data_IF_784143619673
#
_entry.id   IF_784143619673
#
_cell.length_a   1.000
_cell.length_b   1.000
_cell.length_c   1.000
_cell.angle_alpha   90.00
_cell.angle_beta   90.00
_cell.angle_gamma   90.00
#
_symmetry.space_group_name_H-M   'P 1'
#
loop_
_entity.id
_entity.type
_entity.pdbx_description
1 polymer ?
#
# COMPACT_ATOMS: atom_id res chain seq x y z
N UNK A 1 14.46 4.00 -2.00
CA UNK A 1 14.19 5.41 -0.80
C UNK A 1 14.13 5.00 0.36
N UNK A 2 14.85 5.81 1.33
CA UNK A 2 14.70 5.71 2.96
C UNK A 2 14.11 7.09 3.63
N UNK A 3 13.45 7.45 4.14
CA UNK A 3 13.03 6.04 5.60
C UNK A 3 11.89 5.47 4.57
N UNK A 4 11.39 5.76 3.37
CA UNK A 4 10.09 4.34 3.14
C UNK A 4 9.01 4.88 3.42
N UNK A 5 7.88 4.47 2.94
CA UNK A 5 6.85 4.66 3.54
C UNK A 5 6.38 4.77 4.72
N UNK A 6 5.94 5.52 5.29
CA UNK A 6 5.47 6.13 6.43
C UNK A 6 4.18 5.50 7.20
N UNK A 7 4.20 5.36 8.15
CA UNK A 7 2.30 5.53 8.29
C UNK A 7 1.60 6.93 8.06
N UNK A 8 2.68 8.11 8.76
CA UNK A 8 1.73 9.17 8.16
C UNK A 8 1.17 9.31 6.72
N UNK A 9 2.14 8.43 5.54
CA UNK A 9 1.73 8.58 4.67
C UNK A 9 0.07 7.88 4.01
N UNK A 10 -0.67 7.19 5.35
CA UNK A 10 -1.17 6.13 5.34
C UNK A 10 -2.17 6.60 6.34
N UNK A 11 -2.50 7.76 6.86
CA UNK A 11 -3.89 7.72 8.06
C UNK A 11 -4.57 8.02 7.12
N UNK A 12 -4.39 8.94 5.92
CA UNK A 12 -5.80 9.04 5.34
C UNK A 12 -6.16 7.64 4.78
N UNK A 13 -5.39 6.84 4.34
CA UNK A 13 -6.24 5.56 4.02
C UNK A 13 -7.09 4.97 5.00
N UNK A 14 -6.36 4.71 6.07
CA UNK A 14 -6.84 4.47 7.27
C UNK A 14 -8.35 5.25 7.99
N UNK A 15 -8.25 6.64 7.70
CA UNK A 15 -9.44 7.11 8.04
C UNK A 15 -10.75 6.82 7.19
N UNK A 16 -10.71 6.47 5.36
CA UNK A 16 -11.41 6.22 4.88
C UNK A 16 -11.84 4.78 5.14
N UNK A 17 -11.99 4.22 6.34
CA UNK A 17 -12.10 2.63 6.38
C UNK A 17 -11.70 1.78 5.03
N UNK A 18 -10.66 1.40 4.13
CA UNK A 18 -10.45 0.93 3.67
C UNK A 18 -10.33 -0.54 4.25
N UNK A 19 -10.20 -1.75 3.26
CA UNK A 19 -10.15 -3.20 4.10
C UNK A 19 -8.95 -3.39 3.84
N UNK A 20 -8.63 -3.27 2.66
CA UNK A 20 -6.48 -3.56 1.90
C UNK A 20 -6.07 -2.29 1.67
N UNK A 21 -5.10 -2.59 1.64
CA UNK A 21 -3.95 -1.34 1.31
C UNK A 21 -3.11 -2.18 0.18
N UNK A 22 -2.82 -1.65 -1.09
CA UNK A 22 -2.03 -2.10 -1.87
C UNK A 22 -0.44 -0.88 -1.76
N UNK A 23 0.61 -1.22 -1.82
CA UNK A 23 1.78 -0.50 -1.84
C UNK A 23 2.60 -0.56 -2.69
N UNK A 24 2.74 0.01 -4.20
CA UNK A 24 3.95 -0.01 -4.99
C UNK A 24 4.93 0.44 -4.46
N UNK A 25 5.95 -0.46 -4.55
CA UNK A 25 7.56 0.30 -4.10
C UNK A 25 8.58 0.53 -4.97
N UNK A 26 7.74 1.23 -6.02
CA UNK A 26 8.55 1.56 -7.92
C UNK A 26 8.69 0.61 -8.43
N UNK A 27 9.41 0.34 -9.80
CA UNK A 27 9.79 -0.17 -10.84
C UNK A 27 10.79 -1.01 -10.55
N UNK A 28 11.93 -0.80 -9.79
CA UNK A 28 13.18 -1.06 -9.29
C UNK A 28 12.77 -1.92 -7.74
N UNK A 29 11.50 -1.46 -7.17
CA UNK A 29 11.62 -2.17 -5.58
C UNK A 29 12.25 -1.39 -4.94
N UNK A 30 12.66 -0.21 -5.41
CA UNK A 30 13.61 0.51 -4.21
C UNK A 30 13.22 1.59 -3.03
N UNK A 31 12.00 1.49 -3.55
CA UNK A 31 10.83 2.17 -1.91
C UNK A 31 10.97 1.25 -0.75
N UNK A 32 11.37 1.15 0.23
CA UNK A 32 11.60 0.73 1.57
C UNK A 32 9.98 0.63 2.44
N UNK A 33 9.47 -0.52 2.53
CA UNK A 33 8.12 -0.45 3.29
C UNK A 33 8.76 -1.26 4.89
N UNK A 34 8.69 -0.02 5.43
CA UNK A 34 9.73 -0.35 7.47
C UNK A 34 8.03 -1.22 7.64
N UNK A 35 8.37 -2.31 8.56
CA UNK A 35 7.89 -3.08 9.38
C UNK A 35 6.14 -2.49 10.31
N UNK A 36 7.15 -1.15 10.95
CA UNK A 36 6.33 -0.55 11.53
C UNK A 36 5.03 0.38 10.58
N UNK A 37 5.41 0.48 9.66
CA UNK A 37 4.24 0.38 8.59
C UNK A 37 3.11 -0.32 8.19
N UNK A 38 3.72 -1.62 8.41
CA UNK A 38 2.85 -2.69 7.83
C UNK A 38 1.92 -2.55 9.21
N UNK A 39 3.03 -3.15 10.50
CA UNK A 39 2.19 -3.17 11.73
C UNK A 39 0.90 -2.63 12.00
N UNK A 40 1.31 -0.96 11.57
CA UNK A 40 0.68 0.03 11.71
C UNK A 40 -0.83 -0.40 10.93
N UNK A 41 -1.24 -0.32 10.14
CA UNK A 41 -2.51 -1.33 9.28
C UNK A 41 -2.76 -2.11 9.58
N UNK A 42 -2.09 -3.39 9.54
CA UNK A 42 -2.87 -4.48 10.52
C UNK A 42 -3.16 -4.20 11.68
N UNK A 43 -2.74 -3.20 13.08
CA UNK A 43 -2.90 -2.97 14.11
C UNK A 43 -4.70 -2.60 13.74
N UNK A 44 -4.94 -1.85 12.66
CA UNK A 44 -6.25 -0.95 12.56
C UNK A 44 -6.90 -2.10 11.54
N UNK A 45 -6.99 -3.39 11.47
CA UNK A 45 -7.47 -4.41 10.78
C UNK A 45 -7.45 -4.06 9.13
N UNK A 46 -6.60 -3.71 8.65
CA UNK A 46 -6.01 -3.56 7.34
C UNK A 46 -5.16 -4.87 7.05
N UNK A 47 -5.65 -5.59 5.76
CA UNK A 47 -4.23 -6.11 4.89
C UNK A 47 -3.83 -5.49 4.08
N UNK A 48 -2.32 -6.22 4.52
CA UNK A 48 -1.34 -5.22 2.91
C UNK A 48 -0.73 -6.16 2.35
N UNK A 49 -0.45 -5.32 0.92
CA UNK A 49 -0.29 -5.97 0.22
C UNK A 49 0.96 -5.05 -0.54
N UNK A 50 2.30 -5.43 -0.52
CA UNK A 50 3.78 -5.15 -0.87
C UNK A 50 4.21 -5.43 -2.60
N UNK A 51 4.25 -4.67 -2.97
CA UNK A 51 4.51 -5.36 -4.56
C UNK A 51 5.01 -4.16 -5.66
N UNK A 52 6.04 -4.69 -6.38
CA UNK A 52 6.66 -3.83 -7.84
C UNK A 52 5.29 -3.11 -8.08
N UNK A 53 5.44 -1.84 -8.39
CA UNK A 53 4.12 -1.20 -9.04
C UNK A 53 3.41 -1.81 -10.21
N UNK A 54 3.84 -2.55 -11.16
CA UNK A 54 3.18 -2.71 -12.19
C UNK A 54 2.55 -3.39 -11.83
N UNK A 55 2.65 -4.62 -10.92
CA UNK A 55 2.22 -5.60 -9.75
C UNK A 55 0.63 -5.01 -8.94
N UNK A 56 1.73 -4.22 -8.00
CA UNK A 56 0.61 -3.84 -7.37
C UNK A 56 -0.65 -2.55 -8.02
N UNK A 57 -0.80 -2.11 -9.26
CA UNK A 57 -1.52 -1.63 -10.09
C UNK A 57 -2.41 -2.39 -10.48
N UNK A 58 -2.06 -4.10 -10.85
CA UNK A 58 -2.94 -4.75 -11.59
C UNK A 58 -3.78 -5.47 -10.35
N UNK A 59 -3.13 -5.60 -8.96
CA UNK A 59 -3.52 -6.68 -7.87
C UNK A 59 -4.34 -5.38 -7.44
N UNK A 60 -4.66 -4.00 -7.40
CA UNK A 60 -5.65 -3.14 -6.78
C UNK A 60 -6.58 -2.96 -7.95
N UNK A 61 -6.33 -3.23 -9.06
CA UNK A 61 -7.42 -3.09 -10.27
C UNK A 61 -8.09 -3.90 -10.01
N UNK A 62 -7.58 -5.11 -9.61
CA UNK A 62 -8.32 -6.67 -9.64
C UNK A 62 -9.38 -6.51 -8.50
N UNK A 63 -8.89 -6.21 -7.15
CA UNK A 63 -9.30 -5.89 -6.12
C UNK A 63 -10.86 -4.98 -6.28
N UNK A 64 -10.11 -3.78 -6.49
CA UNK A 64 -11.57 -2.82 -7.00
C UNK A 64 -12.62 -3.29 -7.81
N UNK A 65 -12.43 -4.30 -8.90
CA UNK A 65 -13.35 -4.75 -9.71
C UNK A 65 -14.39 -5.81 -8.93
N UNK A 66 -13.58 -6.38 -7.90
CA UNK A 66 -14.41 -7.61 -7.03
C UNK A 66 -15.35 -6.63 -5.79
N UNK A 67 -15.31 -5.53 -5.93
CA UNK A 67 -15.66 -4.66 -5.13
C UNK A 67 -15.22 -4.19 -3.64
N UNK A 68 -13.92 -4.96 -3.23
CA UNK A 68 -13.40 -4.73 -2.29
C UNK A 68 -12.85 -3.37 -1.92
N UNK A 69 -13.31 -2.50 -0.90
CA UNK A 69 -12.61 -1.53 -0.59
C UNK A 69 -11.35 -1.58 -0.29
N UNK A 70 -10.68 -0.76 -1.22
CA UNK A 70 -8.91 -0.86 -1.36
C UNK A 70 -8.85 0.15 -1.59
N UNK A 71 -7.46 0.26 -0.91
CA UNK A 71 -7.04 1.63 -0.97
C UNK A 71 -5.13 1.20 -1.70
N UNK A 72 -4.74 2.84 -1.86
CA UNK A 72 -3.41 2.05 -2.53
C UNK A 72 -2.23 3.37 -2.33
N UNK A 73 -1.22 3.04 -2.27
CA UNK A 73 0.12 4.67 -2.44
C UNK A 73 1.15 3.72 -3.15
N UNK A 74 1.65 4.58 -4.70
CA UNK A 74 2.23 4.17 -5.71
C UNK A 74 3.73 4.98 -5.94
N UNK A 75 4.72 4.26 -5.76
CA UNK A 75 5.82 4.95 -6.28
C UNK A 75 5.72 4.60 -8.14
N UNK A 76 5.88 5.36 -8.94
CA UNK A 76 6.12 5.57 -9.83
C UNK A 76 7.19 5.44 -11.02
N UNK A 77 8.23 5.70 -9.89
CA UNK A 77 9.48 5.69 -10.82
C UNK A 77 10.54 4.44 -10.03
N UNK A 78 11.49 4.53 -9.50
CA UNK A 78 12.68 3.54 -8.87
C UNK A 78 12.87 3.54 -7.92
#
# INVERSE_FOLDING_TARGET
>A
HAPGVQPADLEEVVQKGVKTVVIGRGMSEALQVPPSTVDYLKKNGIDVLVLQTAKAVEEYNALAARGVRVGGVFHSTC
#
